data_IF_344730402234
#
_entry.id   IF_344730402234
#
_cell.length_a   1.000
_cell.length_b   1.000
_cell.length_c   1.000
_cell.angle_alpha   90.00
_cell.angle_beta   90.00
_cell.angle_gamma   90.00
#
_symmetry.space_group_name_H-M   'P 1'
#
loop_
_entity.id
_entity.type
_entity.pdbx_description
1 polymer ?
#
# COMPACT_ATOMS: atom_id res chain seq x y z
N UNK A 1 -16.65 -9.17 -13.96
CA UNK A 1 -15.77 -8.47 -13.59
C UNK A 1 -15.33 -7.34 -14.54
N UNK A 2 -14.95 -6.11 -13.92
CA UNK A 2 -14.22 -5.02 -15.41
C UNK A 2 -12.60 -5.80 -15.39
N UNK A 3 -12.43 -5.67 -16.45
CA UNK A 3 -10.90 -6.13 -17.09
C UNK A 3 -10.47 -4.98 -18.06
N UNK A 4 -9.99 -4.59 -17.90
CA UNK A 4 -8.99 -3.72 -19.00
C UNK A 4 -8.26 -4.37 -20.01
N UNK A 5 -8.97 -3.59 -21.29
CA UNK A 5 -8.60 -5.30 -22.81
C UNK A 5 -7.69 -4.22 -23.48
N UNK A 6 -7.69 -3.24 -23.24
CA UNK A 6 -7.26 -1.93 -23.88
C UNK A 6 -6.00 -0.86 -23.88
N UNK A 7 -4.92 -1.71 -24.51
CA UNK A 7 -3.57 -1.04 -23.88
C UNK A 7 -3.44 0.26 -23.23
N UNK A 8 -4.24 1.12 -24.44
CA UNK A 8 -4.05 2.27 -24.24
C UNK A 8 -4.74 3.05 -22.91
N UNK A 9 -5.91 1.84 -22.49
CA UNK A 9 -6.68 2.22 -21.30
C UNK A 9 -5.57 1.77 -20.40
N UNK A 10 -4.90 0.47 -20.50
CA UNK A 10 -4.13 0.13 -19.05
C UNK A 10 -2.67 1.04 -19.42
N UNK A 11 -2.22 2.02 -20.04
CA UNK A 11 -0.99 2.89 -20.22
C UNK A 11 -1.70 4.30 -19.26
N UNK A 12 -3.15 4.87 -19.48
CA UNK A 12 -3.66 5.74 -18.67
C UNK A 12 -3.55 5.53 -17.17
N UNK A 13 -4.34 4.23 -16.92
CA UNK A 13 -4.66 3.88 -15.71
C UNK A 13 -3.15 3.45 -14.79
N UNK A 14 -2.30 3.19 -15.23
CA UNK A 14 -0.96 3.36 -14.90
C UNK A 14 -0.57 4.72 -14.47
N UNK A 15 -0.40 5.88 -15.27
CA UNK A 15 -0.23 7.03 -14.86
C UNK A 15 -1.64 7.36 -13.45
N UNK A 16 -2.61 7.13 -13.25
CA UNK A 16 -3.56 7.50 -12.39
C UNK A 16 -3.23 6.39 -10.83
N UNK A 17 -2.38 5.26 -11.16
CA UNK A 17 -1.64 4.42 -9.69
C UNK A 17 -0.94 5.58 -9.47
N UNK A 18 0.16 5.76 -10.44
CA UNK A 18 1.80 6.60 -9.87
C UNK A 18 0.79 7.77 -9.16
N UNK A 19 -0.14 8.24 -9.35
CA UNK A 19 -0.49 9.94 -9.11
C UNK A 19 -1.43 9.18 -8.17
N UNK A 20 -2.17 8.61 -7.68
CA UNK A 20 -2.63 7.99 -6.43
C UNK A 20 -1.40 7.68 -5.28
N UNK A 21 -0.61 6.70 -5.42
CA UNK A 21 0.74 6.36 -4.28
C UNK A 21 1.08 7.72 -4.57
N UNK A 22 1.58 8.29 -4.61
CA UNK A 22 2.46 10.13 -4.89
C UNK A 22 1.29 10.94 -3.91
N UNK A 23 -0.03 10.95 -3.74
CA UNK A 23 -0.75 11.77 -3.86
C UNK A 23 -1.40 11.40 -2.18
N UNK A 24 -1.87 10.45 -1.82
CA UNK A 24 -2.03 10.01 -0.44
C UNK A 24 -1.35 10.64 0.92
N UNK A 25 -0.37 10.37 0.39
CA UNK A 25 0.89 11.55 1.75
C UNK A 25 0.51 12.91 1.95
N UNK A 26 -0.28 13.44 0.84
CA UNK A 26 -0.32 15.20 1.23
C UNK A 26 -1.48 15.06 1.88
N UNK A 27 -2.70 14.11 1.63
CA UNK A 27 -3.53 14.62 2.85
C UNK A 27 -3.17 14.11 4.19
N UNK A 28 -2.28 13.34 4.33
CA UNK A 28 -1.72 13.35 5.62
C UNK A 28 -1.26 14.74 6.01
N UNK A 29 -0.43 15.50 5.17
CA UNK A 29 0.19 16.40 5.52
C UNK A 29 -0.83 17.84 5.44
N UNK A 30 -1.74 17.75 5.20
CA UNK A 30 -3.07 18.82 5.23
C UNK A 30 -3.84 18.44 6.58
N UNK A 31 -4.11 17.14 6.86
CA UNK A 31 -4.39 16.93 8.52
C UNK A 31 -3.09 17.19 9.68
N UNK A 32 -2.11 16.86 9.28
CA UNK A 32 -0.51 16.86 10.39
C UNK A 32 -0.91 18.12 11.42
N UNK A 33 -1.30 19.36 11.16
CA UNK A 33 -0.91 20.35 11.61
C UNK A 33 -2.02 19.86 13.34
N UNK A 34 -3.10 19.19 13.28
CA UNK A 34 -3.81 19.45 14.39
C UNK A 34 -4.21 18.27 14.93
N UNK A 35 -3.51 16.82 13.78
CA UNK A 35 -4.14 15.37 13.92
C UNK A 35 -2.76 14.52 13.63
N UNK A 36 -2.63 13.73 14.92
CA UNK A 36 -1.58 12.89 14.73
C UNK A 36 -1.48 11.62 13.89
N UNK A 37 -0.45 11.51 13.02
CA UNK A 37 -0.44 10.28 12.19
C UNK A 37 -1.34 9.17 12.57
N UNK A 38 -1.01 8.77 13.81
CA UNK A 38 -1.96 7.31 13.96
C UNK A 38 -3.17 7.57 14.60
N UNK A 39 -3.66 8.88 14.54
CA UNK A 39 -5.35 9.62 14.38
C UNK A 39 -6.00 9.30 12.88
N UNK A 40 -5.14 9.84 12.17
CA UNK A 40 -5.34 10.26 10.72
C UNK A 40 -5.54 8.55 9.84
N UNK A 41 -4.34 7.53 10.55
CA UNK A 41 -4.18 5.94 10.01
C UNK A 41 -5.79 5.11 9.95
N UNK A 42 -6.30 5.55 11.48
CA UNK A 42 -7.31 5.12 11.24
C UNK A 42 -8.36 5.40 10.00
N UNK A 43 -9.04 6.49 10.21
CA UNK A 43 -9.36 7.14 8.89
C UNK A 43 -9.16 6.15 7.22
N UNK A 44 -7.21 6.41 7.19
CA UNK A 44 -6.94 6.15 5.94
C UNK A 44 -7.16 4.48 5.81
N UNK A 45 -7.23 3.83 6.90
CA UNK A 45 -7.36 2.07 6.85
C UNK A 45 -9.51 2.16 6.12
N UNK A 46 -9.69 2.91 6.97
CA UNK A 46 -11.31 3.18 6.87
C UNK A 46 -11.60 3.73 5.39
N UNK A 47 -10.93 4.18 4.92
CA UNK A 47 -11.02 4.85 3.41
C UNK A 47 -10.66 3.52 2.62
N UNK A 48 -9.74 2.66 2.72
CA UNK A 48 -9.19 1.88 1.62
C UNK A 48 -10.51 0.31 2.34
N UNK A 49 -10.78 0.44 3.09
CA UNK A 49 -11.99 -1.20 3.04
C UNK A 49 -13.29 0.04 2.23
N UNK A 50 -13.76 0.80 2.98
CA UNK A 50 -15.37 0.91 2.48
C UNK A 50 -14.92 1.02 0.72
N UNK A 51 -13.87 1.90 0.21
CA UNK A 51 -13.64 2.10 -1.54
C UNK A 51 -13.15 0.43 -2.01
N UNK A 52 -12.29 -0.56 -1.27
CA UNK A 52 -12.35 -1.45 -1.85
C UNK A 52 -13.74 -2.53 -2.16
N UNK A 53 -14.05 -2.37 -0.94
CA UNK A 53 -15.76 -2.93 -0.81
C UNK A 53 -16.79 -2.64 -1.89
N UNK A 54 -16.55 -0.75 -2.35
CA UNK A 54 -17.48 -0.15 -3.26
C UNK A 54 -16.93 -0.63 -4.77
N UNK A 55 -15.69 -1.15 -5.36
CA UNK A 55 -15.36 -1.51 -6.48
C UNK A 55 -14.96 -3.30 -6.29
N UNK A 56 -15.01 -3.62 -5.24
CA UNK A 56 -15.72 -5.00 -5.59
C UNK A 56 -17.12 -5.48 -5.68
N UNK A 57 -18.12 -4.80 -5.35
CA UNK A 57 -19.71 -4.50 -5.25
C UNK A 57 -19.92 -3.98 -6.78
N UNK A 58 -19.20 -3.27 -7.10
CA UNK A 58 -19.08 -3.14 -8.90
C UNK A 58 -18.33 -2.93 -9.58
N UNK A 59 -17.25 -2.62 -9.77
CA UNK A 59 -16.21 -3.02 -10.94
C UNK A 59 -15.89 -4.49 -10.68
N UNK A 60 -15.46 -5.48 -9.57
CA UNK A 60 -15.52 -6.68 -9.24
C UNK A 60 -17.11 -7.61 -9.83
N UNK A 61 -17.94 -6.83 -10.33
CA UNK A 61 -19.36 -7.64 -10.01
C UNK A 61 -20.20 -7.35 -11.28
N UNK A 62 -19.47 -6.44 -12.13
CA UNK A 62 -20.17 -5.72 -13.59
C UNK A 62 -19.30 -6.36 -15.03
N UNK A 63 -19.49 -6.95 -15.44
CA UNK A 63 -18.63 -7.27 -16.64
C UNK A 63 -19.07 -9.03 -17.25
N UNK A 64 -18.68 -9.48 -18.05
CA UNK A 64 -19.10 -10.96 -18.29
C UNK A 64 -17.56 -11.64 -18.46
N UNK A 65 -16.80 -11.57 -17.80
CA UNK A 65 -15.78 -12.34 -17.63
C UNK A 65 -15.24 -12.62 -16.05
N UNK A 66 -14.53 -13.77 -16.00
CA UNK A 66 -13.84 -13.66 -14.39
C UNK A 66 -15.41 -13.87 -13.56
N UNK A 67 -14.88 -13.89 -12.07
CA UNK A 67 -16.04 -14.50 -11.05
C UNK A 67 -16.59 -13.00 -10.40
N UNK A 68 -17.48 -12.76 -10.65
CA UNK A 68 -18.49 -11.97 -9.71
C UNK A 68 -18.16 -12.16 -8.00
N UNK A 69 -17.69 -10.71 -7.80
CA UNK A 69 -17.12 -10.31 -6.29
C UNK A 69 -17.71 -11.40 -5.15
N UNK A 70 -19.09 -11.37 -4.81
CA UNK A 70 -19.79 -12.15 -3.92
C UNK A 70 -19.31 -13.51 -4.12
N UNK A 71 -19.28 -14.12 -5.32
CA UNK A 71 -19.37 -15.63 -5.52
C UNK A 71 -18.30 -15.75 -5.95
N UNK A 72 -16.94 -15.06 -6.11
CA UNK A 72 -15.67 -15.65 -6.13
C UNK A 72 -15.26 -15.70 -4.50
N UNK A 73 -15.98 -14.50 -3.52
CA UNK A 73 -15.39 -14.62 -2.19
C UNK A 73 -16.02 -16.13 -1.53
N UNK A 74 -17.03 -16.40 -1.80
CA UNK A 74 -17.82 -17.97 -1.53
C UNK A 74 -16.94 -19.04 -1.89
N UNK A 75 -16.47 -18.76 -3.08
CA UNK A 75 -15.56 -20.04 -3.52
C UNK A 75 -14.12 -19.92 -3.10
N UNK A 76 -14.13 -18.72 -2.67
CA UNK A 76 -12.16 -18.92 -2.41
C UNK A 76 -11.71 -19.97 -1.11
N UNK A 77 -10.88 -19.81 -1.58
CA UNK A 77 -9.93 -21.34 -0.47
C UNK A 77 -9.52 -20.52 0.54
N UNK A 78 -9.57 -21.03 2.11
CA UNK A 78 -8.72 -20.41 3.18
C UNK A 78 -7.71 -20.32 3.18
N UNK A 79 -6.72 -20.99 2.21
CA UNK A 79 -5.08 -20.53 1.69
C UNK A 79 -5.30 -19.08 1.42
N UNK A 80 -6.43 -19.20 -0.08
CA UNK A 80 -6.17 -18.15 -0.79
C UNK A 80 -6.07 -16.80 0.21
N UNK A 81 -7.79 -17.03 0.72
CA UNK A 81 -8.21 -15.42 2.03
C UNK A 81 -6.58 -15.67 2.59
N UNK A 82 -6.43 -16.24 3.35
CA UNK A 82 -4.91 -16.19 4.33
C UNK A 82 -3.95 -15.80 3.71
N UNK A 83 -3.66 -15.90 2.55
CA UNK A 83 -2.32 -14.86 1.96
C UNK A 83 -2.81 -14.00 1.90
N UNK A 84 -4.20 -13.22 1.02
CA UNK A 84 -4.41 -11.86 0.55
C UNK A 84 -4.14 -11.54 2.39
N UNK A 85 -4.86 -11.84 3.11
CA UNK A 85 -4.87 -11.03 4.89
C UNK A 85 -3.60 -11.00 5.19
N UNK A 86 -2.38 -12.16 5.06
CA UNK A 86 -1.06 -11.77 5.45
C UNK A 86 -0.12 -11.06 4.63
N UNK A 87 -0.63 -10.55 3.16
CA UNK A 87 -0.21 -9.57 2.54
C UNK A 87 -0.67 -8.39 3.04
N UNK A 88 -2.10 -8.28 3.37
CA UNK A 88 -2.36 -7.00 4.01
C UNK A 88 -1.68 -6.63 5.73
N UNK A 89 -1.56 -7.06 6.49
CA UNK A 89 -1.08 -7.61 7.39
C UNK A 89 0.49 -6.73 7.57
N UNK A 90 1.24 -7.46 6.25
CA UNK A 90 2.62 -7.18 6.22
C UNK A 90 2.74 -5.65 5.50
N UNK A 91 2.04 -5.45 4.89
CA UNK A 91 2.05 -4.13 4.08
C UNK A 91 1.46 -3.12 5.24
N UNK A 92 0.63 -2.83 6.20
CA UNK A 92 0.44 -2.08 7.27
C UNK A 92 1.43 -2.16 8.31
N UNK A 93 2.16 -3.58 8.66
CA UNK A 93 3.38 -3.01 9.60
C UNK A 93 4.36 -2.16 8.52
N UNK A 94 4.86 -2.31 7.25
CA UNK A 94 5.88 -1.77 6.64
C UNK A 94 5.27 -0.41 6.27
N UNK A 95 3.96 0.03 6.15
CA UNK A 95 3.30 1.25 5.98
C UNK A 95 3.91 2.19 7.40
N UNK A 96 3.27 1.70 8.40
CA UNK A 96 3.57 2.84 9.64
C UNK A 96 5.60 2.52 9.76
N UNK A 97 5.91 1.58 9.09
CA UNK A 97 7.67 1.60 10.08
C UNK A 97 7.97 2.81 8.86
N UNK A 98 7.49 3.02 7.57
CA UNK A 98 7.81 3.64 6.33
C UNK A 98 7.69 5.44 7.13
N UNK A 99 6.60 5.13 7.32
CA UNK A 99 5.41 6.79 7.88
C UNK A 99 6.67 7.39 9.53
N UNK A 100 6.95 6.48 10.25
CA UNK A 100 7.68 6.61 11.48
C UNK A 100 9.32 6.78 10.99
N UNK A 101 9.63 6.18 9.82
CA UNK A 101 10.96 6.45 9.30
C UNK A 101 11.26 7.75 8.50
N UNK A 102 10.28 8.32 8.14
CA UNK A 102 9.66 9.48 7.19
C UNK A 102 9.71 10.78 8.33
N UNK A 103 9.27 10.34 9.31
CA UNK A 103 8.91 11.43 10.44
C UNK A 103 10.61 11.22 11.20
N UNK A 104 11.41 10.41 11.42
CA UNK A 104 12.83 10.81 12.56
C UNK A 104 13.95 10.83 11.31
N UNK A 105 14.05 10.37 9.98
CA UNK A 105 14.74 10.67 9.53
C UNK A 105 14.80 11.73 8.12
N UNK A 106 13.47 12.57 8.05
CA UNK A 106 12.79 13.03 6.75
C UNK A 106 12.94 12.22 5.53
N UNK A 107 11.45 12.82 4.43
CA UNK A 107 11.02 12.38 3.21
C UNK A 107 12.39 11.84 2.40
N UNK A 108 13.16 12.64 2.26
CA UNK A 108 14.22 12.55 1.65
C UNK A 108 15.16 11.37 1.52
N UNK A 109 15.49 10.71 2.71
CA UNK A 109 16.33 9.60 3.09
C UNK A 109 15.23 8.52 3.29
N UNK A 110 14.18 8.87 3.91
CA UNK A 110 13.45 7.27 4.07
C UNK A 110 12.68 6.92 2.88
N UNK A 111 12.67 7.39 2.19
CA UNK A 111 11.63 7.07 1.34
C UNK A 111 12.36 6.48 0.03
N UNK A 112 13.40 7.04 -0.12
CA UNK A 112 14.69 6.26 -1.27
C UNK A 112 14.62 4.85 -0.59
N UNK A 113 15.21 5.03 0.49
CA UNK A 113 16.01 3.76 0.99
C UNK A 113 14.30 2.85 1.33
N UNK A 114 13.30 2.91 1.94
CA UNK A 114 12.21 2.02 1.92
C UNK A 114 11.56 1.45 0.86
N UNK A 115 11.11 2.55 -0.06
CA UNK A 115 10.46 2.29 -1.54
C UNK A 115 11.69 1.60 -2.27
N UNK A 116 12.73 1.90 -2.32
CA UNK A 116 13.86 1.57 -3.62
C UNK A 116 13.99 0.19 -3.08
N UNK A 117 13.91 -0.22 -1.88
CA UNK A 117 14.56 -1.40 -1.30
C UNK A 117 13.13 -2.12 -1.84
N UNK A 118 12.12 -1.86 -1.65
CA UNK A 118 10.68 -2.13 -1.75
C UNK A 118 10.12 -2.71 -3.16
N UNK A 119 10.87 -1.73 -4.23
CA UNK A 119 10.73 -1.72 -5.83
C UNK A 119 11.65 -3.18 -6.21
N UNK A 120 13.14 -2.76 -5.75
CA UNK A 120 14.13 -3.85 -6.78
C UNK A 120 14.17 -5.52 -5.78
N UNK A 121 13.79 -5.22 -4.49
CA UNK A 121 13.43 -6.80 -4.27
C UNK A 121 12.18 -7.26 -4.20
N UNK A 122 11.12 -6.36 -4.15
CA UNK A 122 9.03 -7.01 -5.06
C UNK A 122 9.43 -7.41 -6.83
N UNK A 123 10.42 -6.62 -7.21
CA UNK A 123 10.21 -7.19 -8.62
C UNK A 123 10.95 -9.00 -8.86
N UNK A 124 12.13 -8.89 -7.84
CA UNK A 124 12.94 -9.91 -7.43
C UNK A 124 11.85 -11.17 -7.55
N UNK A 125 11.45 -10.72 -6.02
CA UNK A 125 10.94 -12.11 -5.09
C UNK A 125 9.76 -12.17 -6.27
N UNK A 126 8.98 -11.53 -7.26
CA UNK A 126 7.99 -11.67 -7.90
C UNK A 126 8.26 -12.67 -8.83
N UNK A 127 8.92 -12.20 -9.90
CA UNK A 127 9.68 -12.70 -10.64
C UNK A 127 10.16 -14.24 -10.90
N UNK A 128 11.37 -14.34 -9.40
CA UNK A 128 11.32 -15.82 -9.21
C UNK A 128 10.35 -16.70 -9.23
N UNK A 129 9.13 -15.85 -8.57
CA UNK A 129 8.10 -17.14 -8.21
C UNK A 129 7.11 -17.22 -9.31
N UNK A 130 7.18 -16.12 -10.47
CA UNK A 130 6.35 -16.27 -11.21
C UNK A 130 6.96 -15.72 -12.58
N UNK A 131 7.89 -16.11 -13.20
CA UNK A 131 8.51 -15.31 -14.57
C UNK A 131 7.56 -15.06 -15.50
N UNK A 132 6.97 -13.76 -15.41
CA UNK A 132 6.35 -13.22 -16.50
C UNK A 132 7.02 -11.54 -17.54
N UNK A 133 6.85 -12.12 -18.32
CA UNK A 133 6.94 -10.77 -19.56
C UNK A 133 8.45 -10.53 -19.84
N UNK A 134 9.23 -9.82 -20.45
CA UNK A 134 10.45 -9.88 -21.00
C UNK A 134 11.66 -9.39 -19.88
N UNK A 135 12.54 -10.42 -19.39
CA UNK A 135 13.42 -10.05 -18.40
C UNK A 135 14.33 -8.84 -18.73
N UNK A 136 14.44 -9.12 -19.91
CA UNK A 136 15.67 -7.39 -20.34
C UNK A 136 14.91 -6.58 -20.12
N UNK A 137 13.77 -6.29 -20.64
CA UNK A 137 13.25 -4.89 -19.99
C UNK A 137 12.86 -4.90 -19.26
N UNK A 138 12.20 -5.80 -18.04
CA UNK A 138 12.10 -5.60 -16.46
C UNK A 138 13.42 -5.48 -15.98
N UNK A 139 14.43 -5.65 -16.24
CA UNK A 139 15.54 -5.89 -15.46
C UNK A 139 16.52 -4.23 -15.65
N UNK A 140 16.37 -3.88 -17.11
CA UNK A 140 17.02 -2.85 -17.51
C UNK A 140 16.11 -1.42 -17.39
N UNK A 141 14.85 -1.79 -16.78
CA UNK A 141 13.46 -0.81 -16.01
C UNK A 141 14.21 -0.59 -14.50
N UNK A 142 14.33 -1.94 -13.85
CA UNK A 142 14.74 -1.65 -12.44
C UNK A 142 15.88 -1.10 -12.17
N UNK A 143 16.75 -1.47 -13.40
CA UNK A 143 18.20 -0.68 -13.00
C UNK A 143 18.07 0.89 -13.23
N UNK A 144 17.47 1.38 -14.25
CA UNK A 144 17.11 2.59 -14.40
C UNK A 144 16.33 3.84 -13.45
N UNK A 145 15.29 2.70 -12.38
CA UNK A 145 14.67 3.26 -11.45
C UNK A 145 15.83 3.51 -10.31
N UNK A 146 16.35 1.89 -10.25
CA UNK A 146 17.75 2.11 -9.26
C UNK A 146 18.66 3.44 -8.99
N UNK A 147 18.98 4.12 -10.46
CA UNK A 147 19.76 4.60 -10.92
C UNK A 147 19.23 6.40 -10.15
N UNK A 148 18.02 5.98 -10.42
CA UNK A 148 17.35 7.59 -10.85
C UNK A 148 17.25 7.65 -8.71
N UNK A 149 16.87 6.83 -8.17
CA UNK A 149 16.11 6.64 -6.69
C UNK A 149 17.95 7.48 -5.58
N UNK A 150 18.94 6.87 -6.30
CA UNK A 150 20.55 6.93 -5.90
C UNK A 150 20.81 8.36 -6.49
N UNK A 151 20.37 9.35 -7.67
CA UNK A 151 21.09 10.43 -8.12
C UNK A 151 19.99 11.27 -6.85
N UNK A 152 18.64 11.12 -6.81
CA UNK A 152 17.16 11.80 -6.18
C UNK A 152 17.93 11.88 -4.74
N UNK A 153 18.25 10.42 -4.23
CA UNK A 153 19.35 10.30 -2.39
C UNK A 153 20.62 11.55 -2.44
N UNK A 154 21.62 11.05 -3.60
CA UNK A 154 22.54 12.39 -3.68
C UNK A 154 21.86 13.26 -3.12
N UNK A 155 21.01 13.67 -4.75
CA UNK A 155 20.58 15.45 -4.50
C UNK A 155 19.99 15.82 -3.13
N UNK A 156 19.38 15.18 -3.04
CA UNK A 156 18.42 15.63 -1.48
C UNK A 156 19.43 15.53 -0.15
N UNK A 157 20.68 15.14 -0.33
CA UNK A 157 21.69 14.62 0.75
C UNK A 157 22.91 15.86 0.52
N UNK A 158 22.62 17.13 -0.62
CA UNK A 158 23.33 18.15 -0.97
C UNK A 158 23.33 19.10 -0.15
N UNK A 159 21.41 19.20 -0.49
CA UNK A 159 20.24 20.13 -0.21
C UNK A 159 19.85 20.05 1.21
N UNK A 160 20.05 18.86 2.36
CA UNK A 160 19.26 18.90 3.41
C UNK A 160 20.33 18.75 4.45
N UNK A 161 20.02 20.21 5.33
CA UNK A 161 21.14 20.41 6.26
C UNK A 161 21.17 19.50 7.45
N UNK A 162 20.14 18.59 7.53
CA UNK A 162 19.76 17.56 8.36
C UNK A 162 20.60 16.35 7.89
N UNK A 163 20.61 16.13 9.69
CA UNK A 163 21.47 14.94 10.05
C UNK A 163 20.99 13.80 9.84
N UNK A 164 21.64 12.82 9.30
CA UNK A 164 20.89 11.16 8.76
C UNK A 164 20.80 10.74 10.52
N UNK A 165 19.79 9.93 10.54
CA UNK A 165 19.58 9.54 11.91
C UNK A 165 19.27 8.05 11.55
N UNK A 166 20.37 7.30 12.35
CA UNK A 166 20.44 6.00 12.53
C UNK A 166 19.35 5.19 12.49
N UNK A 167 19.06 5.43 13.66
CA UNK A 167 17.11 5.15 13.61
C UNK A 167 15.99 4.67 12.71
N UNK A 168 15.80 5.99 11.83
CA UNK A 168 15.00 5.91 10.81
C UNK A 168 15.25 5.47 9.61
N UNK A 169 17.07 5.48 9.32
CA UNK A 169 17.47 4.15 8.07
C UNK A 169 17.47 2.82 8.80
N UNK A 170 17.26 2.58 9.65
CA UNK A 170 16.88 1.17 10.24
C UNK A 170 15.44 0.97 9.71
N UNK A 171 14.77 1.67 10.46
CA UNK A 171 13.25 1.75 9.97
C UNK A 171 13.11 1.76 8.68
N UNK A 172 13.68 2.50 7.76
CA UNK A 172 13.47 2.29 6.40
C UNK A 172 13.52 1.05 5.38
N UNK A 173 14.91 1.11 6.05
CA UNK A 173 15.66 -0.71 5.23
C UNK A 173 14.38 -1.75 5.78
N UNK A 174 14.38 -2.00 7.42
CA UNK A 174 12.90 -2.52 7.24
C UNK A 174 11.20 -2.62 7.07
N UNK A 175 10.96 -1.65 6.72
CA UNK A 175 9.61 -0.81 6.03
C UNK A 175 9.72 -1.84 4.80
N UNK A 176 10.74 -1.37 3.80
CA UNK A 176 11.64 -1.32 2.63
C UNK A 176 11.61 -2.89 2.17
N UNK A 177 12.37 -3.94 2.86
CA UNK A 177 11.99 -5.23 2.82
C UNK A 177 11.09 -5.68 3.21
N UNK A 178 9.78 -5.13 4.37
CA UNK A 178 8.78 -5.86 4.41
C UNK A 178 7.71 -5.50 3.17
N UNK A 179 7.63 -4.17 2.61
CA UNK A 179 7.12 -4.09 1.60
C UNK A 179 7.22 -4.46 0.34
N UNK A 180 8.67 -5.18 0.04
CA UNK A 180 9.46 -5.62 -1.32
C UNK A 180 8.33 -6.85 -1.13
N UNK A 181 7.88 -7.82 0.34
CA UNK A 181 8.13 -9.35 0.50
C UNK A 181 5.87 -9.18 0.21
N UNK A 182 5.07 -8.12 0.51
CA UNK A 182 3.74 -8.15 0.95
C UNK A 182 2.90 -8.69 -0.42
N UNK A 183 3.09 -8.22 -1.49
CA UNK A 183 3.08 -8.50 -2.62
C UNK A 183 3.01 -9.73 -3.09
N UNK A 184 3.97 -10.30 -3.04
CA UNK A 184 3.95 -11.97 -3.20
C UNK A 184 3.11 -12.66 -2.53
N UNK A 185 2.56 -12.37 -1.89
CA UNK A 185 1.47 -12.90 -0.73
C UNK A 185 0.14 -13.27 -1.66
N UNK A 186 -0.10 -11.37 -1.39
CA UNK A 186 -1.21 -11.01 -2.79
C UNK A 186 -1.45 -11.60 -3.95
N UNK A 187 -0.41 -11.63 -4.57
CA UNK A 187 -0.19 -12.66 -5.92
C UNK A 187 -0.40 -13.68 -6.27
N UNK A 188 0.27 -14.53 -4.92
CA UNK A 188 -0.12 -16.09 -4.47
C UNK A 188 -1.80 -16.17 -4.36
N UNK A 189 -2.49 -15.52 -3.57
CA UNK A 189 -3.67 -15.52 -3.64
C UNK A 189 -4.82 -15.68 -4.70
N UNK A 190 -4.12 -14.76 -5.63
CA UNK A 190 -4.63 -14.72 -6.89
C UNK A 190 -4.73 -15.43 -7.89
N UNK A 191 -6.08 -15.84 -8.94
CA UNK A 191 -5.70 -16.34 -10.09
C UNK A 191 -4.27 -16.13 -10.98
N UNK A 192 -4.00 -16.53 -11.96
CA UNK A 192 -3.10 -15.96 -12.77
C UNK A 192 -3.94 -15.35 -14.01
N UNK A 193 -4.62 -15.95 -14.56
CA UNK A 193 -5.31 -15.86 -15.48
C UNK A 193 -6.77 -15.07 -14.73
N UNK A 194 -7.12 -13.84 -14.99
CA UNK A 194 -7.93 -13.17 -14.69
C UNK A 194 -9.80 -13.33 -15.61
N UNK A 195 -9.69 -13.52 -16.23
CA UNK A 195 -10.58 -14.14 -17.95
C UNK A 195 -11.35 -15.49 -17.03
N UNK A 196 -10.44 -16.56 -16.46
CA UNK A 196 -11.00 -17.66 -15.69
C UNK A 196 -10.37 -18.05 -14.67
N UNK A 197 -11.32 -17.48 -13.31
CA UNK A 197 -11.14 -17.50 -12.26
C UNK A 197 -10.46 -19.58 -11.78
N UNK A 198 -9.27 -19.82 -11.52
CA UNK A 198 -8.95 -20.55 -10.90
C UNK A 198 -9.41 -21.39 -9.98
N UNK A 199 -9.96 -22.51 -9.22
CA UNK A 199 -10.73 -22.56 -8.53
C UNK A 199 -10.11 -22.66 -7.23
N UNK A 200 -11.34 -21.80 -6.29
CA UNK A 200 -10.18 -21.69 -4.87
C UNK A 200 -9.09 -20.27 -4.63
N UNK A 201 -9.36 -19.38 -5.94
CA UNK A 201 -8.34 -18.28 -5.89
C UNK A 201 -9.16 -17.53 -6.29
N UNK A 202 -8.66 -15.91 -6.01
CA UNK A 202 -9.37 -14.70 -5.69
C UNK A 202 -9.24 -14.00 -7.62
N UNK A 203 -9.92 -13.30 -7.16
CA UNK A 203 -9.66 -11.94 -8.32
C UNK A 203 -9.28 -11.07 -7.76
N UNK A 204 -8.56 -9.97 -8.78
CA UNK A 204 -7.95 -9.15 -8.16
C UNK A 204 -9.18 -7.99 -7.35
N UNK A 205 -9.94 -7.90 -7.08
CA UNK A 205 -11.02 -6.72 -6.51
C UNK A 205 -11.46 -8.08 -5.09
N UNK A 206 -11.47 -9.21 -5.17
CA UNK A 206 -11.71 -9.70 -4.04
C UNK A 206 -10.51 -9.74 -3.43
N UNK A 207 -9.10 -10.05 -3.98
CA UNK A 207 -8.00 -10.03 -3.19
C UNK A 207 -7.59 -8.49 -2.58
N UNK A 208 -7.97 -7.50 -3.45
CA UNK A 208 -7.78 -6.29 -2.63
C UNK A 208 -8.95 -6.34 -1.05
N UNK A 209 -9.95 -5.99 -1.05
CA UNK A 209 -10.25 -6.22 -0.36
C UNK A 209 -10.50 -7.12 0.89
N UNK A 210 -10.20 -8.08 0.80
CA UNK A 210 -9.20 -9.32 1.83
C UNK A 210 -8.01 -8.79 2.43
N UNK A 211 -7.38 -7.88 1.35
CA UNK A 211 -5.87 -7.52 1.66
C UNK A 211 -6.54 -6.13 2.54
N UNK A 212 -7.56 -5.19 2.63
CA UNK A 212 -7.80 -3.84 3.09
C UNK A 212 -8.18 -4.44 4.30
N UNK A 213 -9.21 -5.42 4.68
CA UNK A 213 -9.34 -6.49 5.94
C UNK A 213 -8.06 -6.63 6.81
N UNK A 214 -7.02 -7.17 5.76
CA UNK A 214 -5.70 -7.33 6.70
C UNK A 214 -4.88 -6.30 7.47
N UNK A 215 -5.29 -5.07 6.73
CA UNK A 215 -4.63 -3.94 7.27
C UNK A 215 -5.29 -3.40 8.22
N UNK A 216 -6.58 -3.08 8.03
CA UNK A 216 -7.65 -2.65 9.37
C UNK A 216 -7.51 -3.58 11.01
N UNK A 217 -7.83 -5.01 10.47
CA UNK A 217 -7.62 -5.67 11.08
C UNK A 217 -6.01 -5.56 12.15
N UNK A 218 -5.39 -5.79 11.66
CA UNK A 218 -4.10 -5.46 12.58
C UNK A 218 -3.72 -4.20 12.98
N UNK A 219 -4.25 -3.47 12.46
CA UNK A 219 -4.35 -1.81 12.75
C UNK A 219 -4.70 -1.46 14.30
N UNK A 220 -5.79 -2.23 14.71
CA UNK A 220 -5.49 -2.80 16.03
C UNK A 220 -4.65 -3.40 16.99
N UNK A 221 -3.67 -3.67 16.08
CA UNK A 221 -2.54 -4.12 16.94
C UNK A 221 -1.20 -3.58 17.09
N UNK A 222 -0.96 -3.11 15.29
CA UNK A 222 0.02 -2.16 15.19
C UNK A 222 -0.41 -0.53 15.61
N UNK A 223 -1.12 -0.21 14.94
CA UNK A 223 -1.03 1.16 15.24
C UNK A 223 -1.63 1.82 16.67
N UNK A 224 -2.47 0.87 17.18
CA UNK A 224 -2.53 0.60 18.98
C UNK A 224 -1.15 1.27 19.58
N UNK A 225 -0.10 0.28 19.33
CA UNK A 225 1.15 0.22 19.75
C UNK A 225 2.00 1.79 19.26
N UNK A 226 1.30 2.23 18.25
CA UNK A 226 2.15 3.49 17.75
C UNK A 226 1.30 4.89 18.43
N UNK A 227 0.27 4.39 18.55
CA UNK A 227 -0.29 5.45 18.96
C UNK A 227 -0.32 6.03 20.87
N UNK A 228 0.27 4.54 21.49
CA UNK A 228 0.76 4.33 23.12
C UNK A 228 2.07 4.97 23.17
N UNK A 229 2.87 3.81 22.35
CA UNK A 229 4.48 4.23 22.38
C UNK A 229 4.81 4.38 21.21
N UNK A 230 4.66 5.69 20.34
CA UNK A 230 5.14 6.21 19.51
C UNK A 230 6.53 6.40 19.09
N UNK A 231 7.20 5.88 17.57
CA UNK A 231 8.46 5.89 17.32
C UNK A 231 9.13 7.57 16.65
N UNK A 232 8.12 8.41 17.00
CA UNK A 232 8.18 9.49 16.92
C UNK A 232 6.63 10.69 17.27
N UNK A 233 6.94 11.86 17.65
CA UNK A 233 6.28 12.67 18.23
C UNK A 233 4.97 12.22 19.45
N UNK A 234 4.29 12.48 19.83
CA UNK A 234 3.75 12.85 21.48
C UNK A 234 2.43 11.43 21.28
N UNK A 235 2.79 10.61 22.39
CA UNK A 235 1.36 9.96 22.69
C UNK A 235 -0.07 10.36 22.26
N UNK A 236 -0.56 9.57 21.67
CA UNK A 236 -2.36 9.72 21.53
C UNK A 236 -3.13 8.32 22.15
N UNK A 237 -4.33 8.55 22.50
CA UNK A 237 -5.23 7.97 23.46
C UNK A 237 -6.64 7.52 22.33
N UNK A 238 -7.23 6.65 22.09
CA UNK A 238 -8.65 6.31 21.34
C UNK A 238 -9.55 7.25 21.57
N UNK A 239 -9.38 8.28 22.90
CA UNK A 239 -10.48 9.29 23.13
C UNK A 239 -9.72 10.67 22.43
N UNK A 240 -8.72 10.76 22.20
CA UNK A 240 -8.28 12.26 21.16
C UNK A 240 -8.91 11.71 19.76
N UNK A 241 -9.04 10.60 19.48
CA UNK A 241 -9.69 10.71 18.22
C UNK A 241 -10.90 10.96 18.04
N UNK A 242 -12.00 10.84 19.09
CA UNK A 242 -13.04 10.93 19.29
C UNK A 242 -13.16 12.81 19.70
N UNK A 243 -12.56 13.08 20.08
CA UNK A 243 -12.34 14.80 20.87
C UNK A 243 -11.99 15.59 20.40
N UNK A 244 -10.56 15.13 19.71
CA UNK A 244 -10.14 16.16 18.65
C UNK A 244 -10.49 16.27 17.47
N UNK A 245 -11.39 15.15 17.05
CA UNK A 245 -11.79 14.78 15.60
C UNK A 245 -12.47 15.60 15.09
N UNK A 246 -12.84 16.26 13.82
CA UNK A 246 -14.26 16.54 13.46
C UNK A 246 -13.96 16.20 11.91
N UNK A 247 -15.32 16.78 11.47
CA UNK A 247 -15.60 15.75 9.82
C UNK A 247 -14.85 15.74 9.14
N UNK A 248 -14.19 17.58 9.21
CA UNK A 248 -13.51 17.41 7.88
C UNK A 248 -12.03 16.84 7.80
N UNK A 249 -11.01 16.77 8.93
CA UNK A 249 -10.39 15.66 9.60
C UNK A 249 -10.42 14.64 9.26
N UNK A 250 -11.60 13.96 9.76
CA UNK A 250 -12.02 12.09 9.19
C UNK A 250 -11.76 12.14 7.96
N UNK A 251 -12.95 13.25 6.93
CA UNK A 251 -12.53 13.15 5.87
C UNK A 251 -11.78 13.09 4.69
N UNK A 252 -10.89 14.08 5.10
CA UNK A 252 -9.21 13.92 4.98
C UNK A 252 -8.67 12.86 5.12
N UNK A 253 -8.80 11.98 6.28
CA UNK A 253 -8.29 10.49 6.38
C UNK A 253 -8.57 9.44 5.53
N UNK A 254 -9.97 9.49 5.43
CA UNK A 254 -10.59 8.79 4.46
C UNK A 254 -10.41 8.91 3.16
N UNK A 255 -10.24 10.04 2.31
CA UNK A 255 -9.66 10.43 1.18
C UNK A 255 -8.56 9.92 1.16
N UNK A 256 -7.44 9.98 2.01
CA UNK A 256 -6.12 9.40 1.90
C UNK A 256 -6.17 8.47 1.87
N UNK A 257 -6.98 7.21 2.36
CA UNK A 257 -7.16 5.81 2.07
C UNK A 257 -7.83 5.58 1.04
N UNK A 258 -9.26 6.12 0.22
CA UNK A 258 -9.70 6.05 -0.77
C UNK A 258 -8.30 6.38 -1.87
N UNK A 259 -7.76 7.53 -2.18
CA UNK A 259 -6.85 7.35 -3.22
C UNK A 259 -6.13 6.80 -3.16
N UNK A 260 -5.16 5.97 -1.85
CA UNK A 260 -5.02 4.77 -1.93
C UNK A 260 -5.02 3.62 -2.68
N UNK A 261 -6.50 3.52 -2.26
CA UNK A 261 -7.09 2.41 -2.61
C UNK A 261 -7.52 2.28 -4.07
N UNK A 262 -7.57 3.78 -4.52
CA UNK A 262 -7.94 3.72 -6.06
C UNK A 262 -6.23 3.26 -6.92
N UNK A 263 -5.25 4.12 -6.54
CA UNK A 263 -3.89 3.24 -6.97
C UNK A 263 -3.55 1.90 -6.83
N UNK A 264 -4.44 1.31 -5.71
CA UNK A 264 -4.20 -0.77 -5.78
C UNK A 264 -4.75 -1.08 -6.76
N UNK A 265 -6.27 -0.50 -6.87
CA UNK A 265 -7.15 -1.58 -7.53
C UNK A 265 -6.96 -1.22 -9.48
N UNK A 266 -6.90 -0.02 -9.73
CA UNK A 266 -6.34 0.12 -11.07
C UNK A 266 -5.11 -0.07 -11.98
#
# INVERSE_FOLDING_TARGET
>A
MFLVSSYLTAVILCFITMLCWGSWANTQKMASKEWGFPLFYWDYTLGIILLSLVFGLTLGSTGDLGAPFMENLNQSSVDAIGYALLGGVIFNIANLLLVAAIDIAGMAIAFPIGIGIALVQGVLVNYIAVPDGNPTLLFIGVGLVTLAIVVDAIAYKKISAQKSSTKGILLSICAGVLMGFFYRFVAASMSEDFEVIATGKLTPYTATFIFALGIFFSNFIFNTVFMYKPLSGAPVSYSDYFKKGNTKLHLIGILGGVIWCIGMVL
#
